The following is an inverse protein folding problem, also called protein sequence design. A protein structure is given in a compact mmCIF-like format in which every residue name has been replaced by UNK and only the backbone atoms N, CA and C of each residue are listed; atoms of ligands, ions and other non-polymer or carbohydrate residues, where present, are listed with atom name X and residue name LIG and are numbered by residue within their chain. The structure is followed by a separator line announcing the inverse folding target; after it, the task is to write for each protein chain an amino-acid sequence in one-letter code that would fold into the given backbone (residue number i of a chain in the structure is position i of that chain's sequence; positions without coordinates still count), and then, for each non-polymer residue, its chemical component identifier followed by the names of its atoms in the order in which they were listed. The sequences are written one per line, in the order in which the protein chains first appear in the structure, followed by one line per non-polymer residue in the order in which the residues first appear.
data_IF_190061201475
#
_entry.id   IF_190061201475
#
_cell.length_a   1.000
_cell.length_b   1.000
_cell.length_c   1.000
_cell.angle_alpha   90.00
_cell.angle_beta   90.00
_cell.angle_gamma   90.00
#
_symmetry.space_group_name_H-M   'P 1'
#
loop_
_entity.id
_entity.type
_entity.pdbx_description
1 polymer ?
#
# COMPACT_ATOMS: atom_id res chain seq x y z
N UNK A 1 11.42 0.68 14.12
CA UNK A 1 11.01 0.69 12.36
C UNK A 1 9.44 1.47 13.17
N UNK A 2 9.29 2.83 12.20
CA UNK A 2 8.05 3.56 12.17
C UNK A 2 7.59 3.41 10.77
N UNK A 3 6.68 3.24 10.39
CA UNK A 3 4.81 2.84 9.85
C UNK A 3 4.57 3.91 9.92
N UNK A 4 3.63 4.67 8.58
CA UNK A 4 2.44 5.17 8.58
C UNK A 4 1.86 4.48 7.23
N UNK A 5 0.62 4.71 7.98
CA UNK A 5 -0.31 4.24 6.97
C UNK A 5 -2.07 5.40 6.79
N UNK A 6 -1.71 5.99 5.44
CA UNK A 6 -2.88 7.02 5.15
C UNK A 6 -3.76 6.98 3.69
N UNK A 7 -4.87 6.73 4.20
CA UNK A 7 -5.99 7.08 3.13
C UNK A 7 -6.15 8.56 2.80
N UNK A 8 -5.82 8.21 1.09
CA UNK A 8 -5.03 9.93 0.87
C UNK A 8 -6.57 10.72 0.22
N UNK A 9 -7.19 9.95 -0.39
CA UNK A 9 -8.21 10.02 -1.44
C UNK A 9 -8.19 10.77 -2.47
N UNK A 10 -6.75 10.55 -3.17
CA UNK A 10 -6.08 11.57 -4.58
C UNK A 10 -5.43 12.19 -3.83
N UNK A 11 -4.00 12.03 -4.67
CA UNK A 11 -2.29 11.88 -4.51
C UNK A 11 -1.60 13.23 -5.43
N UNK A 12 -3.07 13.08 -6.58
CA UNK A 12 -2.12 13.84 -7.74
C UNK A 12 -2.30 15.27 -7.74
N UNK A 13 -2.74 16.16 -6.68
CA UNK A 13 -2.52 17.56 -6.34
C UNK A 13 -1.14 18.02 -6.03
N UNK A 14 -1.16 19.49 -5.88
CA UNK A 14 0.54 19.39 -5.00
C UNK A 14 -0.25 20.18 -3.35
N UNK A 15 -1.27 20.14 -3.06
CA UNK A 15 -1.70 20.64 -1.80
C UNK A 15 -1.92 19.13 -0.85
N UNK A 16 -2.07 17.97 -1.55
CA UNK A 16 -1.85 16.60 -1.03
C UNK A 16 -0.37 16.19 -0.63
N UNK A 17 0.25 16.25 -2.20
CA UNK A 17 1.49 15.71 -2.14
C UNK A 17 2.41 17.32 -0.67
N UNK A 18 2.10 18.35 -1.25
CA UNK A 18 2.63 19.15 0.06
C UNK A 18 2.55 18.53 1.92
N UNK A 19 1.33 17.81 2.05
CA UNK A 19 0.27 17.16 3.41
C UNK A 19 1.58 16.01 3.70
N UNK A 20 1.61 15.26 2.70
CA UNK A 20 2.02 14.04 2.45
C UNK A 20 4.11 14.23 2.62
N UNK A 21 4.57 15.05 2.36
CA UNK A 21 5.35 15.62 2.08
C UNK A 21 5.85 16.02 3.95
N UNK A 22 5.11 16.88 4.30
CA UNK A 22 5.20 17.40 5.76
C UNK A 22 5.14 16.56 6.63
N UNK A 23 4.09 15.12 6.43
CA UNK A 23 4.26 13.98 7.52
C UNK A 23 5.57 13.38 7.15
N UNK A 24 5.90 12.82 6.09
CA UNK A 24 7.04 11.99 6.20
C UNK A 24 7.99 12.82 6.89
N UNK A 25 8.57 14.10 6.42
CA UNK A 25 9.61 14.67 7.00
C UNK A 25 9.51 15.33 8.54
N UNK A 26 8.21 15.49 8.90
CA UNK A 26 7.77 14.98 10.35
C UNK A 26 8.61 13.94 11.09
N UNK A 27 7.83 12.88 10.52
CA UNK A 27 7.55 11.72 11.71
C UNK A 27 9.01 10.40 10.84
N UNK A 28 9.84 10.91 9.72
CA UNK A 28 10.52 10.37 9.33
C UNK A 28 10.27 8.52 9.24
N UNK A 29 9.31 8.09 8.93
CA UNK A 29 8.57 6.94 8.85
C UNK A 29 10.05 5.84 7.67
N UNK A 30 10.08 4.58 8.36
CA UNK A 30 10.52 3.72 7.31
C UNK A 30 9.77 3.23 6.27
N UNK A 31 8.09 3.05 6.45
CA UNK A 31 7.31 2.62 5.60
C UNK A 31 6.07 3.38 5.58
N UNK A 32 5.00 3.65 4.19
CA UNK A 32 4.64 4.68 4.32
C UNK A 32 3.73 3.78 3.43
N UNK A 33 2.40 3.23 3.66
CA UNK A 33 1.27 3.09 2.89
C UNK A 33 0.57 4.00 2.42
N UNK A 34 -0.42 4.04 1.19
CA UNK A 34 -1.19 5.21 0.81
C UNK A 34 -2.07 4.05 0.02
N UNK A 35 -3.60 4.55 1.03
CA UNK A 35 -4.93 3.80 0.23
C UNK A 35 -5.36 4.84 -0.56
N UNK A 36 -6.36 4.84 -1.62
CA UNK A 36 -7.26 5.58 -2.65
C UNK A 36 -6.22 6.85 -2.91
N UNK A 37 -5.02 6.38 -3.82
CA UNK A 37 -4.45 7.49 -4.74
C UNK A 37 -4.66 7.83 -5.32
N UNK A 38 -5.66 7.36 -6.19
CA UNK A 38 -6.86 7.75 -7.48
C UNK A 38 -5.91 8.16 -8.62
N UNK A 39 -4.88 7.79 -8.67
CA UNK A 39 -4.03 8.27 -9.91
C UNK A 39 -3.08 6.60 -10.71
N UNK A 40 -2.74 6.82 -11.52
CA UNK A 40 -2.34 5.14 -12.18
C UNK A 40 -0.55 4.81 -11.87
N UNK A 41 -0.42 3.76 -11.90
CA UNK A 41 1.29 3.61 -11.79
C UNK A 41 2.09 4.28 -12.35
N UNK A 42 3.24 5.32 -12.12
CA UNK A 42 3.80 5.99 -12.33
C UNK A 42 3.37 7.53 -12.19
N UNK A 43 2.32 8.29 -11.99
CA UNK A 43 1.81 9.20 -12.13
C UNK A 43 2.32 9.71 -10.69
N UNK A 44 2.96 9.97 -9.76
CA UNK A 44 3.71 10.05 -8.91
C UNK A 44 5.36 10.30 -9.46
N UNK A 45 5.89 11.32 -9.38
CA UNK A 45 7.43 11.43 -10.70
C UNK A 45 8.20 10.77 -9.29
N UNK A 46 9.36 9.91 -10.04
CA UNK A 46 10.59 9.48 -9.08
C UNK A 46 11.21 10.62 -8.33
N UNK A 47 11.55 11.67 -8.89
CA UNK A 47 11.69 12.63 -8.61
C UNK A 47 11.04 13.68 -7.17
N UNK A 48 9.93 13.28 -7.05
CA UNK A 48 9.28 13.41 -5.82
C UNK A 48 9.57 12.84 -4.74
N UNK A 49 9.29 11.24 -5.31
CA UNK A 49 9.93 10.68 -4.10
C UNK A 49 11.44 10.35 -3.52
N UNK A 50 12.01 10.59 -4.56
CA UNK A 50 13.39 11.03 -4.06
C UNK A 50 13.84 11.93 -3.11
N UNK A 51 13.26 12.96 -3.52
CA UNK A 51 13.51 13.77 -2.42
C UNK A 51 12.62 13.87 -1.44
N UNK A 52 11.84 13.03 -1.01
CA UNK A 52 11.48 12.18 0.30
C UNK A 52 12.25 11.63 1.12
N UNK A 53 13.41 10.98 0.07
CA UNK A 53 14.21 9.62 0.76
C UNK A 53 13.30 8.38 0.56
N UNK A 54 12.56 8.25 -0.17
CA UNK A 54 11.64 7.64 -0.18
C UNK A 54 11.84 6.98 -1.90
N UNK A 55 12.17 5.22 -1.70
CA UNK A 55 11.32 4.44 -3.18
C UNK A 55 10.43 4.00 -2.91
N UNK A 56 9.59 3.76 -4.18
CA UNK A 56 8.36 3.44 -4.29
C UNK A 56 8.13 1.90 -5.05
N UNK A 57 7.55 0.70 -4.23
CA UNK A 57 6.91 -0.15 -5.41
C UNK A 57 6.05 -0.92 -4.32
N UNK A 58 5.36 -1.81 -5.38
CA UNK A 58 4.20 -2.38 -4.81
C UNK A 58 2.53 -1.50 -4.93
N UNK A 59 1.99 -1.54 -5.68
CA UNK A 59 0.86 -1.71 -6.17
C UNK A 59 0.31 -2.95 -5.52
N UNK A 60 -0.92 -3.04 -4.34
CA UNK A 60 -0.85 -3.92 -3.80
C UNK A 60 -2.91 -4.04 -3.71
N UNK A 61 -3.44 -4.38 -4.54
CA UNK A 61 -4.94 -5.01 -4.30
C UNK A 61 -5.45 -5.36 -5.56
N UNK A 62 -5.94 -6.84 -5.80
CA UNK A 62 -6.89 -6.92 -6.95
C UNK A 62 -8.01 -6.62 -7.14
N UNK A 63 -8.04 -5.36 -8.37
CA UNK A 63 -9.10 -4.84 -8.67
C UNK A 63 -9.71 -5.12 -9.89
N UNK A 64 -9.06 -5.87 -10.13
CA UNK A 64 -9.54 -6.47 -11.90
C UNK A 64 -9.17 -5.65 -12.79
N UNK A 65 -9.87 -5.12 -13.27
CA UNK A 65 -9.83 -4.05 -14.68
C UNK A 65 -9.42 -2.26 -13.88
N UNK A 66 -9.55 -2.39 -12.60
CA UNK A 66 -9.66 -0.82 -12.40
C UNK A 66 -7.72 -0.91 -11.43
N UNK A 67 -7.58 0.37 -11.33
CA UNK A 67 -6.21 1.00 -10.81
C UNK A 67 -6.37 0.38 -9.61
N UNK A 68 -4.87 0.03 -9.01
CA UNK A 68 -4.44 -0.50 -8.26
C UNK A 68 -4.80 0.46 -7.03
N UNK A 69 -5.38 0.54 -5.54
CA UNK A 69 -5.63 1.11 -4.63
C UNK A 69 -5.30 1.04 -3.65
N UNK A 70 -3.85 0.65 -3.37
CA UNK A 70 -2.65 0.35 -2.39
C UNK A 70 -1.49 0.61 -3.21
N UNK A 71 -0.85 1.85 -2.48
CA UNK A 71 0.59 1.77 -3.03
C UNK A 71 1.30 1.57 -1.58
N UNK A 72 2.67 0.96 -1.40
CA UNK A 72 3.59 0.86 -0.29
C UNK A 72 4.78 1.99 -0.94
N UNK A 73 5.49 2.78 0.08
CA UNK A 73 6.79 3.19 -0.52
C UNK A 73 7.73 2.97 0.92
N UNK A 74 8.79 2.95 0.56
CA UNK A 74 10.38 2.65 1.74
C UNK A 74 10.83 3.63 1.67
N UNK A 75 11.87 3.73 2.76
CA UNK A 75 12.65 4.53 2.94
C UNK A 75 14.03 4.04 2.22
N UNK A 76 14.38 4.70 1.26
CA UNK A 76 15.49 4.37 0.43
C UNK A 76 17.01 4.11 0.70
N UNK A 77 16.95 4.06 2.41
CA UNK A 77 18.06 3.53 2.92
C UNK A 77 17.79 2.43 3.83
N UNK A 78 16.83 1.61 3.29
CA UNK A 78 16.04 0.42 3.60
C UNK A 78 16.07 -0.62 2.74
N UNK A 79 16.36 -1.87 2.80
CA UNK A 79 16.35 -2.78 2.14
C UNK A 79 14.93 -2.89 1.45
N UNK A 80 14.75 -3.72 0.22
CA UNK A 80 13.46 -3.78 -0.55
C UNK A 80 12.26 -4.40 0.36
N UNK A 81 11.32 -4.39 1.04
CA UNK A 81 10.36 -4.90 1.40
C UNK A 81 10.10 -6.30 0.54
N UNK A 82 9.42 -6.84 1.23
CA UNK A 82 9.24 -8.35 1.02
C UNK A 82 7.38 -8.28 0.71
N UNK A 83 6.92 -8.66 0.24
CA UNK A 83 5.79 -8.99 -0.03
C UNK A 83 5.50 -10.32 -0.14
N UNK A 84 4.74 -10.96 1.88
CA UNK A 84 5.24 -12.69 1.60
C UNK A 84 3.67 -12.78 1.19
N UNK A 85 2.18 -12.51 0.88
CA UNK A 85 1.37 -12.84 0.60
C UNK A 85 0.72 -12.18 0.12
N UNK A 86 0.18 -12.91 -1.12
CA UNK A 86 -1.15 -12.26 -2.15
C UNK A 86 -2.04 -12.99 -2.20
N UNK A 87 -3.23 -12.44 -1.86
CA UNK A 87 -4.98 -12.91 -2.14
C UNK A 87 -5.31 -12.71 -3.27
N UNK A 88 -5.16 -13.31 -4.40
CA UNK A 88 -5.84 -13.33 -5.78
C UNK A 88 -7.64 -13.59 -5.26
N UNK A 89 -8.74 -12.62 -5.51
CA UNK A 89 -9.83 -12.81 -5.58
C UNK A 89 -10.16 -13.54 -6.76
N UNK A 90 -10.20 -14.97 -6.89
CA UNK A 90 -10.85 -15.61 -7.74
C UNK A 90 -12.32 -15.30 -7.43
N UNK A 91 -12.87 -14.95 -8.93
CA UNK A 91 -14.47 -14.55 -8.85
C UNK A 91 -15.65 -15.60 -8.64
N UNK A 92 -16.60 -14.44 -7.71
CA UNK A 92 -17.55 -15.23 -7.88
C UNK A 92 -18.86 -14.55 -9.41
N UNK A 93 -18.07 -15.45 -9.99
CA UNK A 93 -19.34 -15.54 -11.55
C UNK A 93 -20.59 -15.76 -11.00
N UNK A 94 -21.54 -14.51 -11.65
CA UNK A 94 -22.97 -15.04 -11.94
C UNK A 94 -23.53 -16.39 -12.10
N UNK A 95 -24.10 -17.13 -11.49
CA UNK A 95 -24.63 -18.13 -11.64
C UNK A 95 -24.25 -19.35 -10.65
N UNK A 96 -25.49 -19.65 -9.74
CA UNK A 96 -25.86 -21.43 -9.21
C UNK A 96 -24.68 -22.14 -8.66
N UNK A 97 -25.55 -22.06 -7.30
CA UNK A 97 -24.92 -23.47 -6.85
C UNK A 97 -24.24 -23.24 -5.02
N UNK A 98 -24.47 -23.04 -4.34
CA UNK A 98 -23.96 -23.16 -3.32
C UNK A 98 -23.44 -24.79 -3.12
N UNK A 99 -22.10 -24.84 -2.43
CA UNK A 99 -21.62 -26.52 -1.81
C UNK A 99 -21.01 -25.97 -0.69
N UNK A 100 -21.70 -26.57 0.05
CA UNK A 100 -20.62 -26.27 2.01
C UNK A 100 -19.37 -26.52 1.98
N UNK A 101 -18.64 -25.45 2.28
CA UNK A 101 -17.34 -25.43 2.78
C UNK A 101 -16.57 -24.59 2.84
N UNK A 102 -16.76 -23.24 3.47
CA UNK A 102 -15.53 -21.88 4.27
C UNK A 102 -16.41 -20.67 4.37
N UNK A 103 -16.00 -20.88 5.85
CA UNK A 103 -16.91 -19.80 6.97
C UNK A 103 -15.68 -18.68 6.65
N UNK A 104 -16.72 -17.70 5.97
CA UNK A 104 -16.36 -16.82 5.32
C UNK A 104 -16.07 -15.58 6.94
N UNK A 105 -14.81 -15.75 7.33
CA UNK A 105 -14.49 -14.37 8.66
C UNK A 105 -13.99 -12.76 7.85
N UNK A 106 -14.57 -11.86 7.98
CA UNK A 106 -14.11 -10.35 7.32
C UNK A 106 -12.67 -10.51 8.08
N UNK A 107 -11.78 -9.90 7.91
CA UNK A 107 -10.88 -9.50 8.42
C UNK A 107 -10.12 -8.52 7.37
N UNK A 108 -10.32 -7.50 7.57
CA UNK A 108 -9.63 -6.38 7.69
C UNK A 108 -8.23 -6.50 8.24
N UNK A 109 -6.86 -6.38 7.61
CA UNK A 109 -5.56 -6.52 7.89
C UNK A 109 -4.32 -5.69 8.17
N UNK A 110 -4.61 -5.39 9.69
CA UNK A 110 -3.45 -4.42 9.66
C UNK A 110 -2.26 -5.13 9.77
N UNK A 111 -0.90 -4.42 9.20
CA UNK A 111 0.25 -5.02 9.49
C UNK A 111 0.79 -5.02 10.24
N UNK A 112 1.06 -6.78 11.13
CA UNK A 112 1.80 -6.90 11.89
C UNK A 112 3.28 -7.10 11.54
N UNK A 113 3.93 -6.36 12.64
CA UNK A 113 5.39 -6.40 12.44
C UNK A 113 5.71 -8.02 12.81
N UNK A 114 6.66 -8.32 12.44
CA UNK A 114 7.25 -9.60 13.15
C UNK A 114 8.60 -9.15 13.75
N UNK A 115 8.19 -8.86 14.87
CA UNK A 115 9.77 -8.62 15.79
C UNK A 115 9.91 -10.27 16.14
N UNK A 116 10.70 -10.92 15.68
CA UNK A 116 11.35 -12.07 16.22
C UNK A 116 12.90 -12.61 14.48
N UNK A 117 13.82 -12.22 15.12
CA UNK A 117 14.86 -12.53 14.49
C UNK A 117 15.93 -11.61 14.64
N UNK A 118 16.37 -10.70 15.47
CA UNK A 118 17.53 -10.08 15.99
C UNK A 118 18.30 -10.87 17.34
N UNK A 119 18.98 -11.80 16.97
CA UNK A 119 19.74 -12.17 17.95
C UNK A 119 21.31 -11.58 17.11
#
# INVERSE_FOLDING_TARGET
MRCIFWNIRGIANDKTQNRLSKLINKWDPDIVGIAEPMINPGDISSAYLQSLGMSASFYSNDRFNSVPNIRLLWKSTRSTPTLLHRVFSTNHGRGGGMSNSDEYMPNAYMLREDIRGMK
#
